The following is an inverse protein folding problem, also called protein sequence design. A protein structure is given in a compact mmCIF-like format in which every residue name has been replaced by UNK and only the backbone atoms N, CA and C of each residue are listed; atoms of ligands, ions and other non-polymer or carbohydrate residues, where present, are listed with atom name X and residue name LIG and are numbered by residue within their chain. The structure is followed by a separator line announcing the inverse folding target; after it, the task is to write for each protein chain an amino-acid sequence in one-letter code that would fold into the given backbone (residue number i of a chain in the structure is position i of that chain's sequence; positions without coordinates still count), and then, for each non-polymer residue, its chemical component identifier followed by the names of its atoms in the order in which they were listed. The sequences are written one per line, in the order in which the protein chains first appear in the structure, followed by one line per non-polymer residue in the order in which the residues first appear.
data_IF_179762407772
#
_entry.id   IF_179762407772
#
_cell.length_a   1.000
_cell.length_b   1.000
_cell.length_c   1.000
_cell.angle_alpha   90.00
_cell.angle_beta   90.00
_cell.angle_gamma   90.00
#
_symmetry.space_group_name_H-M   'P 1'
#
loop_
_entity.id
_entity.type
_entity.pdbx_description
1 polymer ?
#
# COMPACT_ATOMS: atom_id res chain seq x y z
N UNK A 1 -19.57 12.05 23.44
CA UNK A 1 -18.56 10.92 24.14
C UNK A 1 -19.25 9.34 23.49
N UNK A 2 -19.82 9.56 22.18
CA UNK A 2 -20.44 8.33 21.63
C UNK A 2 -20.16 7.96 20.17
N UNK A 3 -18.96 8.59 19.73
CA UNK A 3 -18.29 8.72 18.27
C UNK A 3 -16.95 7.69 18.26
N UNK A 4 -16.63 6.88 19.29
CA UNK A 4 -14.98 6.71 19.31
C UNK A 4 -15.17 5.18 18.97
N UNK A 5 -16.47 4.01 19.15
CA UNK A 5 -16.49 2.80 19.36
C UNK A 5 -16.42 2.35 17.62
N UNK A 6 -16.91 3.06 16.73
CA UNK A 6 -16.75 2.16 15.21
C UNK A 6 -15.38 2.14 14.79
N UNK A 7 -14.31 2.78 14.78
CA UNK A 7 -13.51 2.85 14.54
C UNK A 7 -11.97 1.65 14.58
N UNK A 8 -12.57 1.29 15.59
CA UNK A 8 -11.05 0.50 16.36
C UNK A 8 -11.21 -0.79 15.39
N UNK A 9 -12.38 -1.13 14.72
CA UNK A 9 -12.87 -2.76 13.95
C UNK A 9 -11.55 -2.89 12.37
N UNK A 10 -11.07 -1.96 11.88
CA UNK A 10 -10.12 -2.00 10.78
C UNK A 10 -8.56 -2.06 10.62
N UNK A 11 -8.09 -1.10 11.22
CA UNK A 11 -6.80 -1.19 11.73
C UNK A 11 -5.59 -2.41 11.90
N UNK A 12 -5.27 -3.19 11.88
CA UNK A 12 -4.32 -4.49 11.86
C UNK A 12 -3.62 -3.65 13.29
N UNK A 13 -3.68 -4.62 14.11
CA UNK A 13 -2.40 -4.37 16.06
C UNK A 13 -1.23 -4.09 15.30
N UNK A 14 -0.89 -3.37 14.67
CA UNK A 14 0.44 -2.46 14.57
C UNK A 14 0.52 -1.28 14.78
N UNK A 15 -1.14 -0.39 14.63
CA UNK A 15 -1.05 0.77 14.49
C UNK A 15 -1.58 1.37 15.62
N UNK A 16 -1.69 0.18 16.49
CA UNK A 16 -1.86 0.80 17.88
C UNK A 16 -0.92 1.04 19.25
N UNK A 17 0.41 0.81 18.21
CA UNK A 17 1.79 0.58 19.23
C UNK A 17 2.51 1.97 18.38
N UNK A 18 2.51 2.38 17.54
CA UNK A 18 2.90 3.50 16.87
C UNK A 18 2.04 4.64 17.72
N UNK A 19 0.87 4.49 17.74
CA UNK A 19 -0.16 5.82 18.38
C UNK A 19 0.31 5.84 19.47
N UNK A 20 0.32 5.34 20.74
CA UNK A 20 0.44 5.47 22.06
C UNK A 20 2.13 6.02 21.90
N UNK A 21 3.10 5.53 21.03
CA UNK A 21 4.42 6.15 21.01
C UNK A 21 4.25 7.73 20.65
N UNK A 22 3.31 7.67 19.54
CA UNK A 22 2.93 9.27 19.16
C UNK A 22 2.58 10.00 19.80
N UNK A 23 1.29 9.75 21.00
CA UNK A 23 0.98 10.53 21.88
C UNK A 23 1.37 10.88 23.11
N UNK A 24 2.65 9.84 23.41
CA UNK A 24 3.50 10.22 24.32
C UNK A 24 4.71 11.28 23.95
N UNK A 25 4.83 10.91 22.85
CA UNK A 25 6.33 12.51 22.40
C UNK A 25 5.37 13.25 22.10
N UNK A 26 3.98 13.45 21.45
CA UNK A 26 3.70 14.72 21.66
C UNK A 26 3.12 15.42 22.95
N UNK A 27 2.86 14.65 23.97
CA UNK A 27 2.82 15.07 25.38
C UNK A 27 4.25 15.61 26.00
N UNK A 28 5.07 14.97 25.70
CA UNK A 28 6.41 15.77 26.02
C UNK A 28 6.73 16.65 25.44
N UNK A 29 6.36 16.47 24.21
CA UNK A 29 7.49 17.70 23.35
C UNK A 29 6.53 19.19 23.66
N UNK A 30 5.44 19.03 24.06
CA UNK A 30 4.70 19.91 24.42
C UNK A 30 4.34 21.09 25.87
N UNK A 31 5.78 20.21 26.59
CA UNK A 31 5.52 21.24 27.89
C UNK A 31 6.88 21.31 27.73
N UNK A 32 8.01 21.13 26.75
CA UNK A 32 9.81 21.53 26.31
C UNK A 32 9.39 23.24 25.43
N UNK A 33 8.20 22.93 24.27
CA UNK A 33 8.08 23.75 23.23
C UNK A 33 7.97 25.39 24.29
N UNK A 34 7.06 25.33 25.16
CA UNK A 34 6.63 26.59 26.00
C UNK A 34 8.08 27.19 26.23
N UNK A 35 9.17 27.37 26.37
CA UNK A 35 10.42 27.56 26.54
C UNK A 35 11.17 28.58 25.57
N UNK A 36 10.65 27.82 24.18
CA UNK A 36 11.36 28.99 23.36
C UNK A 36 10.75 29.64 22.09
N UNK A 37 10.27 30.59 22.54
CA UNK A 37 9.71 31.30 21.30
C UNK A 37 10.63 32.26 20.95
N UNK A 38 11.74 31.51 20.29
CA UNK A 38 12.17 32.25 19.57
C UNK A 38 12.45 31.24 18.05
N UNK A 39 11.91 32.12 16.93
CA UNK A 39 11.63 31.14 15.50
C UNK A 39 12.69 30.89 15.03
N UNK A 40 13.53 29.86 15.18
CA UNK A 40 14.71 29.14 14.50
C UNK A 40 14.03 29.37 12.90
N UNK A 41 14.58 29.92 12.25
CA UNK A 41 14.52 29.78 10.89
C UNK A 41 14.78 28.56 10.36
N UNK A 42 14.44 27.58 9.98
CA UNK A 42 14.70 26.21 9.44
C UNK A 42 15.58 26.63 8.40
N UNK A 43 17.13 26.76 8.02
CA UNK A 43 16.94 26.82 6.71
C UNK A 43 17.15 25.49 5.82
N UNK A 44 17.29 25.41 4.74
CA UNK A 44 17.59 23.80 4.07
C UNK A 44 18.46 23.57 4.21
N UNK A 45 19.91 24.13 4.28
CA UNK A 45 21.31 23.57 4.68
C UNK A 45 20.91 23.18 6.27
N UNK A 46 19.87 23.18 6.74
CA UNK A 46 19.69 22.27 8.25
C UNK A 46 19.25 20.97 7.83
N UNK A 47 18.34 20.96 6.67
CA UNK A 47 17.50 19.98 6.54
C UNK A 47 18.40 18.94 6.04
N UNK A 48 19.75 19.14 4.97
CA UNK A 48 20.28 19.28 4.28
C UNK A 48 21.39 18.01 5.14
N UNK A 49 21.69 18.62 6.16
CA UNK A 49 22.81 18.39 7.43
C UNK A 49 22.43 16.90 8.12
N UNK A 50 21.08 17.66 8.64
CA UNK A 50 21.02 16.23 9.42
C UNK A 50 20.67 15.21 8.52
N UNK A 51 19.95 15.00 7.39
CA UNK A 51 20.41 13.94 6.67
C UNK A 51 21.44 13.02 6.50
N UNK A 52 22.63 14.06 5.68
CA UNK A 52 23.55 13.69 6.02
C UNK A 52 24.44 12.85 7.35
N UNK A 53 24.12 13.32 8.07
CA UNK A 53 24.71 13.14 9.76
C UNK A 53 24.19 11.54 9.77
N UNK A 54 22.60 11.43 9.51
CA UNK A 54 21.78 10.26 10.15
C UNK A 54 21.43 9.80 8.51
N UNK A 55 22.45 9.45 7.86
CA UNK A 55 21.94 8.56 6.75
C UNK A 55 21.90 7.25 6.82
N UNK A 56 23.02 6.71 7.94
CA UNK A 56 23.23 5.41 8.15
C UNK A 56 21.95 4.80 8.97
N UNK A 57 21.66 5.90 10.04
CA UNK A 57 20.37 5.43 11.13
C UNK A 57 19.11 5.28 9.84
N UNK A 58 18.51 6.44 9.36
CA UNK A 58 18.09 6.58 8.56
C UNK A 58 17.59 5.07 7.41
N UNK A 59 18.68 4.92 6.87
CA UNK A 59 19.01 3.69 5.71
C UNK A 59 18.39 2.13 6.54
N UNK A 60 18.93 2.00 8.15
CA UNK A 60 19.18 0.92 8.61
C UNK A 60 17.54 0.42 9.02
N UNK A 61 16.86 1.97 9.78
CA UNK A 61 16.07 1.90 10.14
C UNK A 61 14.14 1.70 8.90
N UNK A 62 14.54 2.62 7.57
CA UNK A 62 13.78 1.92 6.54
C UNK A 62 13.98 0.61 6.10
N UNK A 63 15.32 0.33 6.39
CA UNK A 63 15.55 -1.35 5.39
C UNK A 63 15.24 -2.48 6.66
N UNK A 64 14.75 -1.92 8.20
CA UNK A 64 14.21 -2.92 9.35
C UNK A 64 12.95 -2.67 8.61
N UNK A 65 12.22 -1.96 8.54
CA UNK A 65 10.76 -1.88 8.02
C UNK A 65 10.54 -2.70 6.77
N UNK A 66 11.21 -2.48 6.19
CA UNK A 66 10.72 -3.32 4.27
C UNK A 66 11.02 -4.96 5.19
N UNK A 67 11.70 -5.00 5.85
CA UNK A 67 12.08 -6.76 6.12
C UNK A 67 11.23 -7.22 6.93
N UNK A 68 10.56 -6.55 7.85
CA UNK A 68 9.68 -6.75 9.58
C UNK A 68 8.26 -7.06 8.27
N UNK A 69 8.11 -6.04 7.15
CA UNK A 69 6.60 -6.00 6.40
C UNK A 69 6.98 -7.36 5.89
N UNK A 70 8.24 -7.43 4.70
CA UNK A 70 8.35 -8.89 4.51
C UNK A 70 8.01 -9.73 5.01
N UNK A 71 8.41 -10.33 6.04
CA UNK A 71 8.17 -11.84 7.21
C UNK A 71 6.86 -11.53 7.39
N UNK A 72 6.21 -10.48 7.91
CA UNK A 72 4.54 -10.67 8.53
C UNK A 72 3.59 -10.81 7.12
N UNK A 73 4.32 -9.83 5.55
CA UNK A 73 3.07 -10.61 4.44
C UNK A 73 3.71 -12.07 3.99
N UNK A 74 5.08 -12.81 4.18
CA UNK A 74 5.00 -13.96 3.79
C UNK A 74 4.60 -14.72 4.91
N UNK A 75 4.63 -14.66 6.08
CA UNK A 75 3.43 -15.81 6.96
C UNK A 75 2.77 -15.79 7.67
N UNK A 76 1.90 -14.19 7.59
CA UNK A 76 0.97 -13.96 8.40
C UNK A 76 -0.24 -13.82 7.34
N UNK A 77 -0.28 -13.44 6.39
CA UNK A 77 -0.89 -13.27 5.42
C UNK A 77 -1.20 -14.64 4.53
N UNK A 78 -2.91 -15.00 4.60
CA UNK A 78 -2.76 -16.16 3.78
C UNK A 78 -2.94 -15.94 2.09
N UNK A 79 -2.49 -16.86 1.48
CA UNK A 79 -2.31 -16.57 -0.41
C UNK A 79 -3.61 -17.00 -0.51
N UNK A 80 -4.30 -16.01 -1.54
CA UNK A 80 -5.47 -15.89 -1.81
C UNK A 80 -4.82 -16.06 -3.59
N UNK A 81 -6.02 -16.76 -4.60
CA UNK A 81 -5.95 -17.60 -5.73
C UNK A 81 -7.15 -16.68 -6.34
N UNK A 82 -7.09 -16.53 -7.30
CA UNK A 82 -7.97 -15.95 -8.54
C UNK A 82 -8.78 -16.48 -9.33
N UNK A 83 -9.40 -17.05 -9.84
CA UNK A 83 -10.03 -17.52 -11.29
C UNK A 83 -10.84 -16.09 -11.74
N UNK A 84 -10.79 -16.41 -12.69
CA UNK A 84 -11.41 -15.81 -13.86
C UNK A 84 -12.57 -16.56 -14.68
N UNK A 85 -13.88 -16.24 -14.40
CA UNK A 85 -14.63 -16.72 -16.11
C UNK A 85 -15.04 -14.76 -17.00
N UNK A 86 -14.91 -15.15 -17.67
CA UNK A 86 -15.54 -13.86 -18.97
C UNK A 86 -16.68 -14.22 -19.44
N UNK A 87 -17.60 -13.58 -19.81
CA UNK A 87 -18.93 -13.71 -19.80
C UNK A 87 -19.87 -12.65 -20.53
N UNK A 88 -20.46 -13.10 -21.64
CA UNK A 88 -20.94 -12.12 -23.07
C UNK A 88 -22.00 -11.97 -22.53
N UNK A 89 -23.15 -10.71 -22.99
CA UNK A 89 -24.17 -10.28 -22.92
C UNK A 89 -24.37 -10.35 -24.55
N UNK A 90 -25.08 -11.64 -24.85
CA UNK A 90 -25.37 -11.59 -26.32
C UNK A 90 -27.09 -10.42 -26.33
N UNK A 91 -27.03 -9.34 -27.19
CA UNK A 91 -28.15 -8.66 -27.29
C UNK A 91 -28.46 -8.99 -29.28
N UNK A 92 -29.82 -9.42 -29.10
CA UNK A 92 -30.90 -9.61 -30.10
C UNK A 92 -30.78 -8.43 -30.93
N UNK A 93 -30.23 -7.32 -31.20
CA UNK A 93 -30.27 -5.96 -31.81
C UNK A 93 -29.87 -6.21 -33.05
N UNK A 94 -30.73 -6.55 -34.04
CA UNK A 94 -30.10 -6.50 -35.47
C UNK A 94 -30.83 -4.70 -35.98
N UNK A 95 -29.42 -4.19 -35.95
CA UNK A 95 -29.40 -2.99 -36.34
C UNK A 95 -29.16 -2.75 -38.03
N UNK A 96 -30.18 -2.02 -38.49
CA UNK A 96 -30.11 -1.23 -39.55
C UNK A 96 -29.55 -0.26 -40.40
N UNK A 97 -29.02 0.50 -39.21
CA UNK A 97 -28.43 1.77 -39.54
C UNK A 97 -27.43 2.03 -38.53
N UNK A 98 -25.97 2.42 -38.90
CA UNK A 98 -25.03 2.85 -37.86
C UNK A 98 -25.28 4.12 -36.48
N UNK A 99 -26.30 4.68 -37.06
CA UNK A 99 -27.40 5.08 -35.61
C UNK A 99 -27.85 4.06 -34.79
N UNK A 100 -28.19 3.47 -34.92
CA UNK A 100 -28.92 2.15 -34.10
C UNK A 100 -27.96 1.40 -33.80
N UNK A 101 -26.46 1.09 -34.60
CA UNK A 101 -26.02 0.67 -33.87
C UNK A 101 -24.99 1.15 -32.85
N UNK A 102 -25.17 2.43 -32.62
CA UNK A 102 -24.26 3.04 -31.65
C UNK A 102 -25.50 3.21 -29.98
N UNK A 103 -26.47 3.27 -30.32
CA UNK A 103 -27.58 2.62 -29.46
C UNK A 103 -27.44 1.63 -28.89
N UNK A 104 -27.50 0.58 -29.72
CA UNK A 104 -27.36 -1.05 -29.86
C UNK A 104 -26.08 -1.31 -28.42
N UNK A 105 -24.82 -0.51 -28.81
CA UNK A 105 -23.79 -0.27 -27.75
C UNK A 105 -23.94 -0.17 -26.71
N UNK A 106 -24.66 0.87 -26.27
CA UNK A 106 -25.22 1.52 -25.18
C UNK A 106 -26.19 0.64 -24.41
N UNK A 107 -26.86 0.15 -24.86
CA UNK A 107 -27.85 -0.59 -24.43
C UNK A 107 -27.46 -1.87 -23.95
N UNK A 108 -26.52 -2.28 -24.38
CA UNK A 108 -25.59 -3.52 -24.17
C UNK A 108 -24.81 -3.42 -22.94
N UNK A 109 -24.34 -2.08 -23.07
CA UNK A 109 -23.23 -1.72 -21.45
C UNK A 109 -24.42 -1.59 -20.49
N UNK A 110 -25.52 -0.71 -20.63
CA UNK A 110 -26.37 -0.99 -19.29
C UNK A 110 -27.09 -2.74 -19.07
N UNK A 111 -27.13 -3.80 -20.11
CA UNK A 111 -27.49 -4.58 -19.48
C UNK A 111 -26.69 -5.56 -18.87
N UNK A 112 -25.39 -4.88 -19.17
CA UNK A 112 -24.41 -5.66 -18.50
C UNK A 112 -24.28 -5.43 -16.76
N UNK A 113 -24.70 -4.35 -16.61
CA UNK A 113 -24.61 -3.61 -15.09
C UNK A 113 -26.10 -4.44 -14.86
N UNK A 114 -26.72 -4.40 -15.23
CA UNK A 114 -28.10 -5.20 -14.30
C UNK A 114 -28.27 -7.22 -14.42
N UNK A 115 -27.33 -7.27 -15.48
CA UNK A 115 -26.93 -8.46 -15.44
C UNK A 115 -25.67 -9.33 -14.08
N UNK A 116 -24.94 -7.87 -13.64
CA UNK A 116 -23.95 -8.11 -12.54
C UNK A 116 -24.83 -8.34 -11.39
N UNK A 117 -26.12 -7.29 -11.02
CA UNK A 117 -26.42 -7.13 -10.17
C UNK A 117 -27.91 -8.63 -9.81
N UNK A 118 -28.36 -8.66 -11.02
CA UNK A 118 -29.23 -10.20 -10.55
C UNK A 118 -28.32 -11.16 -10.23
N UNK A 119 -26.90 -11.42 -10.74
CA UNK A 119 -26.08 -12.43 -10.48
C UNK A 119 -25.46 -11.97 -8.92
N UNK A 120 -25.69 -11.21 -8.81
CA UNK A 120 -24.97 -10.52 -6.98
C UNK A 120 -26.37 -10.75 -6.17
N UNK A 121 -27.48 -11.67 -6.26
CA UNK A 121 -28.62 -11.83 -5.89
C UNK A 121 -28.63 -13.10 -4.58
N UNK A 122 -29.01 -13.50 -3.88
CA UNK A 122 -29.01 -14.60 -3.54
C UNK A 122 -29.18 -15.72 -3.32
N UNK A 123 -30.58 -15.48 -4.69
CA UNK A 123 -30.99 -16.41 -5.37
C UNK A 123 -29.95 -16.84 -6.00
N UNK A 124 -29.53 -16.56 -6.76
CA UNK A 124 -27.81 -16.79 -8.08
C UNK A 124 -27.22 -17.38 -6.70
N UNK A 125 -26.68 -17.28 -5.31
CA UNK A 125 -25.30 -17.69 -4.90
C UNK A 125 -26.04 -18.88 -4.40
N UNK A 126 -27.68 -19.35 -3.91
CA UNK A 126 -28.27 -20.31 -3.38
C UNK A 126 -28.52 -21.64 -4.66
N UNK A 127 -27.90 -21.11 -5.54
CA UNK A 127 -28.19 -21.90 -6.86
C UNK A 127 -26.73 -22.34 -6.96
N UNK A 128 -25.81 -21.49 -7.03
CA UNK A 128 -24.47 -22.05 -7.05
C UNK A 128 -23.94 -22.89 -5.63
N UNK A 129 -24.59 -22.79 -4.78
CA UNK A 129 -24.25 -23.59 -3.28
C UNK A 129 -24.56 -24.95 -3.71
N UNK A 130 -25.55 -25.31 -4.31
CA UNK A 130 -26.88 -26.22 -4.43
C UNK A 130 -25.80 -27.25 -5.64
N UNK A 131 -24.92 -26.58 -6.69
CA UNK A 131 -24.48 -26.91 -7.77
C UNK A 131 -22.94 -27.82 -7.22
N UNK A 132 -22.38 -26.86 -6.12
CA UNK A 132 -20.80 -27.31 -5.31
C UNK A 132 -21.50 -28.24 -3.99
N UNK A 133 -22.54 -28.32 -3.85
CA UNK A 133 -22.75 -30.20 -3.13
C UNK A 133 -23.33 -28.93 -1.60
N UNK A 134 -23.32 -28.21 -1.54
CA UNK A 134 -23.78 -26.93 -0.55
C UNK A 134 -22.47 -27.30 0.31
N UNK A 135 -21.46 -27.09 -0.08
CA UNK A 135 -20.01 -26.81 0.56
C UNK A 135 -19.79 -25.50 0.96
N UNK A 136 -20.29 -24.00 0.62
CA UNK A 136 -20.35 -23.09 1.01
C UNK A 136 -22.21 -22.63 0.88
N UNK A 137 -22.08 -21.78 1.78
CA UNK A 137 -23.40 -20.88 2.02
C UNK A 137 -23.11 -20.04 1.12
N UNK A 138 -24.33 -19.51 0.47
CA UNK A 138 -24.69 -17.96 -0.37
C UNK A 138 -23.91 -17.23 0.46
N UNK A 139 -23.88 -16.35 1.71
CA UNK A 139 -22.86 -15.47 2.31
C UNK A 139 -20.79 -15.81 1.98
N UNK A 140 -21.18 -16.83 2.29
CA UNK A 140 -19.45 -17.22 2.06
C UNK A 140 -18.76 -16.72 0.23
N UNK A 141 -19.96 -17.78 -0.49
CA UNK A 141 -19.98 -17.04 -1.64
C UNK A 141 -20.08 -16.20 -2.22
N UNK A 142 -20.77 -15.24 -1.84
CA UNK A 142 -21.11 -13.46 -2.12
C UNK A 142 -19.77 -12.82 -1.60
N UNK A 143 -18.73 -13.30 -0.56
CA UNK A 143 -17.76 -12.78 -0.46
C UNK A 143 -16.13 -13.00 -0.76
N UNK A 144 -16.59 -14.32 -1.79
CA UNK A 144 -15.61 -14.63 -2.51
C UNK A 144 -15.75 -14.79 -3.89
N UNK A 145 -16.67 -14.06 -4.27
CA UNK A 145 -16.94 -13.52 -5.61
C UNK A 145 -16.91 -12.66 -6.34
N UNK A 146 -16.58 -11.77 -7.06
CA UNK A 146 -16.90 -10.63 -7.88
C UNK A 146 -16.91 -10.36 -8.66
N UNK A 147 -18.37 -9.32 -9.64
CA UNK A 147 -18.35 -9.11 -10.78
C UNK A 147 -18.03 -7.79 -10.94
N UNK A 148 -17.31 -7.50 -12.26
CA UNK A 148 -16.74 -6.69 -12.60
C UNK A 148 -16.94 -6.21 -14.22
N UNK A 149 -17.35 -5.21 -14.83
CA UNK A 149 -17.63 -4.82 -15.88
C UNK A 149 -16.63 -4.23 -16.70
N UNK A 150 -15.88 -4.93 -18.06
CA UNK A 150 -15.04 -4.45 -18.40
C UNK A 150 -15.30 -3.21 -19.61
N UNK A 151 -14.66 -2.15 -19.13
CA UNK A 151 -15.03 -0.98 -19.89
C UNK A 151 -15.46 -0.95 -21.03
N UNK A 152 -16.31 -0.21 -21.44
CA UNK A 152 -16.82 0.00 -22.79
C UNK A 152 -17.08 -1.64 -24.00
N UNK A 153 -17.42 -2.24 -23.08
CA UNK A 153 -17.48 -3.52 -23.62
C UNK A 153 -19.06 -4.41 -23.14
N UNK A 154 -19.57 -5.38 -24.15
CA UNK A 154 -20.35 -6.74 -23.46
C UNK A 154 -20.31 -7.10 -22.89
N UNK A 155 -18.79 -7.22 -22.59
CA UNK A 155 -18.21 -8.50 -21.61
C UNK A 155 -18.08 -8.04 -20.04
N UNK A 156 -18.26 -9.04 -19.06
CA UNK A 156 -18.07 -8.60 -17.94
C UNK A 156 -17.30 -10.41 -17.39
N UNK A 157 -16.76 -9.88 -16.16
CA UNK A 157 -15.84 -10.82 -15.50
C UNK A 157 -16.45 -11.30 -14.23
N UNK A 158 -16.09 -12.63 -13.74
CA UNK A 158 -16.72 -13.15 -12.58
C UNK A 158 -15.22 -13.82 -11.80
N UNK A 159 -14.26 -12.84 -10.72
CA UNK A 159 -13.27 -13.01 -9.99
C UNK A 159 -13.94 -13.97 -8.86
N UNK A 160 -13.27 -15.28 -9.13
CA UNK A 160 -13.46 -15.74 -7.71
C UNK A 160 -12.15 -16.05 -6.79
N UNK A 161 -12.44 -15.80 -5.71
CA UNK A 161 -11.21 -15.61 -4.71
C UNK A 161 -11.16 -16.94 -3.60
N UNK A 162 -10.30 -17.72 -3.50
CA UNK A 162 -10.28 -18.79 -2.49
C UNK A 162 -8.63 -19.19 -2.22
N UNK A 163 -8.58 -19.57 -1.49
CA UNK A 163 -7.77 -20.38 -0.51
C UNK A 163 -6.87 -21.46 -1.44
N UNK A 164 -7.66 -22.10 -2.46
CA UNK A 164 -7.10 -23.61 -2.69
C UNK A 164 -7.45 -22.98 -4.52
N UNK A 165 -6.55 -22.84 -5.26
CA UNK A 165 -6.51 -22.80 -6.80
C UNK A 165 -7.46 -23.52 -7.52
N UNK A 166 -7.47 -25.04 -6.65
CA UNK A 166 -8.44 -25.48 -7.50
C UNK A 166 -10.00 -25.71 -7.11
N UNK A 167 -10.19 -25.05 -5.78
CA UNK A 167 -11.84 -24.59 -5.32
C UNK A 167 -11.96 -23.07 -6.33
N UNK A 168 -10.96 -22.26 -6.31
CA UNK A 168 -11.56 -20.92 -7.19
C UNK A 168 -11.86 -20.92 -8.69
N UNK A 169 -10.77 -22.36 -9.33
CA UNK A 169 -11.64 -22.74 -10.52
C UNK A 169 -13.24 -23.69 -10.61
N UNK A 170 -13.47 -24.49 -9.25
CA UNK A 170 -14.34 -24.92 -9.35
C UNK A 170 -15.59 -24.40 -9.43
N UNK A 171 -15.74 -23.28 -8.52
CA UNK A 171 -16.11 -22.34 -8.18
C UNK A 171 -16.44 -21.52 -9.54
N UNK A 172 -15.44 -21.28 -10.24
CA UNK A 172 -15.53 -20.68 -11.06
C UNK A 172 -16.74 -20.83 -12.48
N UNK A 173 -16.18 -22.08 -12.42
CA UNK A 173 -17.08 -23.15 -13.30
C UNK A 173 -18.65 -23.17 -13.03
N UNK A 174 -18.94 -23.09 -11.51
CA UNK A 174 -19.93 -23.78 -11.61
C UNK A 174 -20.82 -22.33 -11.69
N UNK A 175 -19.62 -20.80 -11.68
CA UNK A 175 -20.42 -19.99 -11.86
C UNK A 175 -20.94 -19.67 -13.20
N UNK A 176 -20.08 -20.27 -14.27
CA UNK A 176 -20.50 -20.40 -15.42
C UNK A 176 -21.20 -20.97 -16.26
N UNK A 177 -21.50 -22.19 -15.57
CA UNK A 177 -22.94 -23.11 -15.59
C UNK A 177 -23.84 -22.50 -14.96
N UNK A 178 -24.66 -21.92 -14.19
CA UNK A 178 -25.77 -21.69 -13.85
C UNK A 178 -25.70 -20.23 -14.05
N UNK A 179 -24.80 -18.85 -14.35
CA UNK A 179 -25.19 -17.80 -14.62
C UNK A 179 -26.36 -17.63 -16.05
N UNK A 180 -25.92 -18.49 -16.98
CA UNK A 180 -26.73 -18.37 -18.04
C UNK A 180 -28.22 -18.68 -17.94
N UNK A 181 -28.67 -19.87 -17.22
CA UNK A 181 -29.25 -19.99 -16.93
C UNK A 181 -30.29 -19.27 -16.05
N UNK A 182 -29.47 -18.15 -14.78
CA UNK A 182 -30.30 -17.75 -14.54
C UNK A 182 -30.66 -16.03 -14.95
N UNK A 183 -30.08 -16.14 -16.01
CA UNK A 183 -30.44 -14.89 -16.50
C UNK A 183 -31.50 -15.05 -17.42
N UNK A 184 -31.41 -16.15 -18.22
CA UNK A 184 -32.81 -17.21 -18.67
C UNK A 184 -34.48 -17.20 -18.24
N UNK A 185 -34.06 -17.33 -16.68
CA UNK A 185 -35.08 -17.74 -15.82
C UNK A 185 -35.80 -16.33 -15.33
N UNK A 186 -35.19 -14.88 -15.44
CA UNK A 186 -35.24 -13.74 -15.42
C UNK A 186 -35.93 -12.72 -16.58
N UNK A 187 -35.52 -12.91 -17.97
CA UNK A 187 -35.64 -12.16 -18.60
C UNK A 187 -35.62 -12.96 -20.11
N UNK A 188 -36.69 -13.65 -20.31
CA UNK A 188 -37.11 -14.31 -21.85
C UNK A 188 -36.39 -13.13 -22.81
N UNK A 189 -35.61 -14.07 -23.81
CA UNK A 189 -35.18 -14.07 -24.74
C UNK A 189 -33.23 -13.31 -24.52
N UNK A 190 -32.78 -12.98 -23.10
CA UNK A 190 -31.40 -12.65 -22.52
C UNK A 190 -30.74 -14.09 -22.91
N UNK A 191 -29.50 -13.78 -23.48
CA UNK A 191 -28.54 -14.60 -23.66
C UNK A 191 -27.22 -14.40 -23.19
N UNK A 192 -26.40 -15.08 -22.25
CA UNK A 192 -25.46 -14.97 -21.97
C UNK A 192 -24.71 -16.41 -22.00
N UNK A 193 -23.92 -15.65 -23.17
CA UNK A 193 -22.14 -16.37 -24.00
C UNK A 193 -21.04 -16.56 -22.79
N UNK A 194 -20.59 -18.21 -22.46
CA UNK A 194 -19.14 -18.16 -22.05
C UNK A 194 -18.30 -17.74 -22.74
N UNK A 195 -17.36 -16.96 -22.46
CA UNK A 195 -16.28 -16.45 -23.54
C UNK A 195 -14.89 -17.35 -23.19
N UNK A 196 -14.36 -17.19 -21.83
CA UNK A 196 -13.56 -17.61 -21.05
C UNK A 196 -13.79 -18.77 -19.95
N UNK A 197 -13.70 -19.98 -19.61
CA UNK A 197 -13.82 -20.60 -18.41
C UNK A 197 -12.82 -20.72 -17.56
N UNK A 198 -13.08 -20.93 -15.70
CA UNK A 198 -12.50 -20.65 -15.15
C UNK A 198 -11.08 -22.02 -14.89
N UNK A 199 -9.81 -21.23 -15.28
CA UNK A 199 -8.78 -21.73 -15.43
C UNK A 199 -8.32 -22.26 -13.67
N UNK A 200 -7.12 -22.53 -13.45
CA UNK A 200 -6.17 -23.12 -12.32
C UNK A 200 -5.43 -21.79 -12.37
N UNK A 201 -5.35 -20.77 -10.97
CA UNK A 201 -4.13 -20.26 -11.08
C UNK A 201 -3.08 -20.64 -11.14
N UNK A 202 -1.75 -20.19 -11.33
CA UNK A 202 -0.28 -20.94 -11.24
C UNK A 202 0.07 -19.83 -10.06
N UNK A 203 -0.24 -18.70 -9.80
CA UNK A 203 0.04 -17.80 -8.88
C UNK A 203 -0.86 -17.52 -7.48
N UNK A 204 -0.25 -17.04 -6.69
CA UNK A 204 -1.52 -16.51 -5.60
C UNK A 204 -1.43 -15.10 -6.15
N UNK A 205 -2.66 -14.80 -6.29
CA UNK A 205 -2.99 -13.55 -6.94
C UNK A 205 -3.08 -12.24 -5.15
N UNK A 206 -2.81 -12.41 -4.31
CA UNK A 206 -2.69 -11.84 -3.05
C UNK A 206 -1.99 -12.52 -1.99
N UNK A 207 -1.10 -12.52 -0.90
CA UNK A 207 -0.58 -10.88 -1.11
C UNK A 207 0.52 -10.38 -1.59
N UNK A 208 0.39 -9.14 -2.34
CA UNK A 208 1.39 -8.85 -3.43
C UNK A 208 2.37 -8.09 -2.50
N UNK A 209 3.54 -8.97 -2.41
CA UNK A 209 4.69 -8.86 -1.50
C UNK A 209 5.19 -7.71 -1.58
N UNK A 210 5.63 -7.77 -2.84
CA UNK A 210 6.47 -6.35 -3.48
C UNK A 210 6.09 -5.31 -3.31
N UNK A 211 4.64 -5.03 -3.74
CA UNK A 211 4.51 -3.64 -3.14
C UNK A 211 4.22 -3.33 -2.34
N UNK A 212 3.96 -4.77 -1.20
CA UNK A 212 3.56 -4.41 0.36
C UNK A 212 4.98 -3.82 1.00
N UNK A 213 6.13 -4.34 0.58
CA UNK A 213 7.27 -4.15 1.09
C UNK A 213 7.66 -3.06 0.65
N UNK A 214 7.36 -1.99 -0.64
CA UNK A 214 7.73 -0.96 -0.86
C UNK A 214 6.87 -0.24 -0.11
N UNK A 215 5.90 -0.08 -0.19
CA UNK A 215 4.85 1.01 0.61
C UNK A 215 5.73 0.73 2.09
N UNK A 216 6.12 -0.17 2.61
CA UNK A 216 6.57 -0.23 4.39
C UNK A 216 8.07 0.26 3.78
N UNK A 217 8.46 0.07 2.94
CA UNK A 217 9.79 0.85 3.07
C UNK A 217 9.69 2.82 2.81
N UNK A 218 8.69 3.06 1.65
CA UNK A 218 8.63 4.32 2.14
C UNK A 218 7.48 4.73 3.26
N UNK A 219 6.91 4.13 4.08
CA UNK A 219 6.76 4.60 5.28
C UNK A 219 7.68 4.56 6.31
N UNK A 220 8.86 3.80 6.04
CA UNK A 220 9.46 3.62 7.13
C UNK A 220 10.83 4.81 6.78
N UNK A 221 10.98 5.27 5.25
CA UNK A 221 11.57 6.53 5.34
C UNK A 221 11.35 7.83 5.71
N UNK A 222 10.06 7.78 5.54
CA UNK A 222 9.20 9.17 6.52
C UNK A 222 9.46 8.68 7.88
N UNK A 223 8.93 8.17 8.66
CA UNK A 223 9.10 7.82 10.60
C UNK A 223 10.97 8.19 10.71
N UNK A 224 11.53 8.16 9.52
CA UNK A 224 13.09 7.50 10.15
C UNK A 224 13.43 9.08 9.95
N UNK A 225 12.77 9.88 8.88
CA UNK A 225 13.50 10.90 8.60
C UNK A 225 12.53 11.85 10.29
N UNK A 226 11.73 11.91 10.30
CA UNK A 226 11.09 12.76 11.72
C UNK A 226 11.68 12.39 12.80
N UNK A 227 12.42 11.25 13.16
CA UNK A 227 12.77 10.70 14.22
C UNK A 227 14.47 10.80 14.36
N UNK A 228 14.41 11.20 12.99
CA UNK A 228 16.19 12.06 12.85
C UNK A 228 16.48 13.39 13.52
N UNK A 229 15.07 14.24 12.78
CA UNK A 229 14.61 15.23 12.56
C UNK A 229 14.66 15.87 14.73
N UNK A 230 13.62 15.23 15.12
CA UNK A 230 13.33 15.26 16.68
C UNK A 230 14.38 14.73 17.12
N UNK A 231 15.57 14.04 17.23
CA UNK A 231 16.43 13.55 17.84
C UNK A 231 17.74 14.69 17.50
N UNK A 232 17.78 15.23 16.27
CA UNK A 232 18.85 16.43 16.69
C UNK A 232 18.05 17.63 17.03
N UNK A 233 16.61 18.29 16.80
CA UNK A 233 16.05 19.12 17.74
C UNK A 233 16.49 18.77 19.21
N UNK A 234 16.22 17.26 19.85
CA UNK A 234 16.69 17.78 20.98
C UNK A 234 18.10 17.60 21.52
N UNK A 235 19.17 17.47 20.13
CA UNK A 235 20.31 17.62 20.61
C UNK A 235 21.24 18.91 21.14
N UNK A 236 20.58 19.21 22.22
CA UNK A 236 21.36 20.61 22.70
C UNK A 236 22.82 21.20 22.47
N UNK A 237 23.40 20.22 22.37
CA UNK A 237 24.90 20.40 22.26
C UNK A 237 25.33 22.25 20.84
N UNK A 238 26.29 22.87 21.71
CA UNK A 238 26.24 24.11 20.59
C UNK A 238 27.57 23.35 20.19
N UNK A 239 27.23 23.46 18.43
CA UNK A 239 28.33 22.62 17.43
C UNK A 239 28.82 23.15 16.35
N UNK A 240 28.14 24.57 16.50
CA UNK A 240 29.50 25.83 16.08
C UNK A 240 29.74 26.87 16.92
N UNK A 241 30.98 27.76 16.38
CA UNK A 241 31.57 28.67 16.94
C UNK A 241 30.44 29.95 16.27
N UNK A 242 29.66 29.70 15.47
CA UNK A 242 28.92 30.66 14.63
C UNK A 242 27.56 30.95 15.83
N UNK A 243 26.63 29.90 16.52
CA UNK A 243 25.86 29.85 17.76
C UNK A 243 26.43 30.26 18.78
N UNK A 244 27.85 30.31 19.43
CA UNK A 244 28.13 31.05 20.63
C UNK A 244 27.69 32.57 20.06
N UNK A 245 28.34 32.87 18.79
CA UNK A 245 28.33 34.95 18.47
C UNK A 245 26.61 35.34 18.67
N UNK A 246 26.01 34.39 17.76
CA UNK A 246 24.75 34.76 17.20
C UNK A 246 23.96 34.83 18.54
N UNK A 247 24.03 33.72 19.11
CA UNK A 247 22.63 33.22 20.43
C UNK A 247 23.26 33.99 21.72
N UNK A 248 24.64 33.71 22.06
CA UNK A 248 24.78 34.74 23.57
C UNK A 248 25.44 36.42 23.24
N UNK A 249 25.29 36.66 21.72
CA UNK A 249 25.74 38.11 21.53
C UNK A 249 27.54 38.43 22.22
N UNK A 250 28.29 37.01 22.64
CA UNK A 250 29.66 37.53 23.18
C UNK A 250 30.36 37.28 21.81
N UNK A 251 31.63 38.01 21.98
CA UNK A 251 32.86 38.02 20.79
C UNK A 251 33.17 36.63 21.14
N UNK A 252 33.68 35.77 19.73
CA UNK A 252 34.62 34.91 20.15
C UNK A 252 36.17 35.17 20.44
N UNK A 253 36.53 35.10 21.34
CA UNK A 253 38.19 35.94 22.01
C UNK A 253 39.15 34.78 21.65
N UNK A 254 38.72 33.65 21.63
CA UNK A 254 39.90 32.64 21.05
C UNK A 254 39.16 31.31 20.70
N UNK A 255 39.16 30.61 19.39
CA UNK A 255 39.03 28.71 19.79
C UNK A 255 40.44 27.95 19.79
N UNK A 256 39.98 26.88 20.80
CA UNK A 256 41.59 26.29 20.60
C UNK A 256 41.08 25.45 19.91
N UNK A 257 41.76 24.63 18.55
CA UNK A 257 41.58 23.35 17.72
C UNK A 257 42.03 22.15 18.44
N UNK A 258 41.23 20.95 17.85
CA UNK A 258 41.14 19.56 18.77
C UNK A 258 42.68 18.66 18.16
N UNK A 259 43.27 18.65 18.71
CA UNK A 259 44.67 17.98 18.48
C UNK A 259 44.65 17.03 17.69
N UNK A 260 43.51 16.25 18.10
CA UNK A 260 43.39 14.91 16.79
C UNK A 260 43.70 15.41 15.46
N UNK A 261 42.67 16.53 15.22
CA UNK A 261 43.07 17.14 13.91
C UNK A 261 44.59 17.58 13.56
N UNK A 262 45.28 18.02 14.28
CA UNK A 262 46.57 18.04 13.61
C UNK A 262 47.54 16.85 13.96
N UNK A 263 47.43 15.38 14.22
CA UNK A 263 47.71 14.54 14.40
C UNK A 263 47.79 14.06 13.02
N UNK A 264 46.58 13.88 13.05
CA UNK A 264 46.07 13.40 11.07
C UNK A 264 46.79 14.66 10.18
N UNK A 265 47.04 15.56 10.04
CA UNK A 265 47.76 16.66 9.06
C UNK A 265 49.09 16.51 9.45
N UNK A 266 49.65 16.41 10.35
CA UNK A 266 51.04 15.81 10.46
C UNK A 266 51.49 14.63 9.74
N UNK A 267 50.83 13.90 9.56
CA UNK A 267 50.45 12.44 9.41
C UNK A 267 50.55 12.28 7.17
N UNK A 268 50.03 13.27 7.11
CA UNK A 268 49.37 13.82 5.77
C UNK A 268 50.49 14.37 5.32
N UNK A 269 51.12 14.87 5.97
CA UNK A 269 52.30 16.05 5.28
C UNK A 269 53.52 15.21 5.57
N UNK A 270 53.60 14.24 6.43
CA UNK A 270 54.78 13.27 6.48
C UNK A 270 54.71 12.26 5.21
N UNK A 271 53.64 11.92 4.97
CA UNK A 271 53.40 10.98 3.89
C UNK A 271 53.49 11.99 2.30
N UNK A 272 53.60 13.32 2.36
CA UNK A 272 54.21 13.92 1.17
C UNK A 272 55.36 14.41 1.05
N UNK A 273 56.10 14.41 1.87
CA UNK A 273 57.36 14.98 2.37
C UNK A 273 58.66 13.93 1.63
N UNK A 274 58.17 12.72 2.50
CA UNK A 274 58.88 11.20 1.57
C UNK A 274 59.15 11.41 -0.02
N UNK A 275 58.10 12.31 -1.00
CA UNK A 275 58.68 12.15 -2.39
C UNK A 275 59.08 13.13 -2.97
N UNK A 276 59.93 13.98 -2.12
CA UNK A 276 61.16 15.54 -2.42
C UNK A 276 61.99 15.45 -2.38
N UNK A 277 62.95 14.52 -1.25
CA UNK A 277 64.08 13.75 -1.30
C UNK A 277 64.71 13.24 -1.83
N UNK A 278 64.05 12.45 -3.13
CA UNK A 278 64.50 11.27 -4.41
C UNK A 278 65.27 11.89 -5.53
N UNK A 279 65.72 13.31 -5.38
CA UNK A 279 66.80 13.73 -6.58
C UNK A 279 67.88 14.01 -5.85
#
# INVERSE_FOLDING_TARGET
MSCFKDFCAFVPFFACSTFVLTVALSCYMRTKAEKRSNLMEITFKDITRIIKKNIVFIAVLSLLCAAASYFVTTFFVQKTYTSTVKLYVETNYKSQSAYEDYQSVNYAKNLVLTYIELLDSNSFYNSVSKELNEKYTASQLKSMIKFESIEDTEVFKALVNSSSPSESKNIGNAIAKIAPKTIANVKDNAKLKIVDKATTPKAPTSPNVSRNVMIAFAAGLIISLIISFVRDFLDVKIKYNDEMTTVLDLPLLAAIPDFEYFSNQKAAEKKYGDYESGY
#
